data_IF_913479359484
#
_entry.id   IF_913479359484
#
_cell.length_a   1.000
_cell.length_b   1.000
_cell.length_c   1.000
_cell.angle_alpha   90.00
_cell.angle_beta   90.00
_cell.angle_gamma   90.00
#
_symmetry.space_group_name_H-M   'P 1'
#
loop_
_entity.id
_entity.type
_entity.pdbx_description
1 polymer ?
#
# COMPACT_ATOMS: atom_id res chain seq x y z
N UNK A 1 -10.94 3.00 -2.70
CA UNK A 1 -9.73 2.15 -3.03
C UNK A 1 -8.22 2.91 -3.96
N UNK A 2 -7.02 2.59 -3.70
CA UNK A 2 -5.73 3.27 -3.82
C UNK A 2 -5.37 2.30 -5.41
N UNK A 3 -4.90 2.55 -6.45
CA UNK A 3 -4.12 2.26 -7.54
C UNK A 3 -2.75 1.72 -7.17
N UNK A 4 -2.39 0.55 -7.73
CA UNK A 4 -1.40 -0.08 -7.64
C UNK A 4 -0.59 -0.42 -8.77
N UNK A 5 1.20 -0.61 -8.77
CA UNK A 5 1.49 -0.72 -9.96
C UNK A 5 2.15 -1.94 -9.37
N UNK A 6 1.59 -3.11 -10.15
CA UNK A 6 2.46 -4.24 -9.19
C UNK A 6 3.91 -4.39 -10.82
N UNK A 7 4.17 -4.71 -10.01
CA UNK A 7 5.88 -5.34 -10.48
C UNK A 7 6.49 -6.69 -10.93
N UNK A 8 7.09 -7.10 -11.42
CA UNK A 8 7.97 -8.27 -12.08
C UNK A 8 9.15 -7.96 -10.84
N UNK A 9 10.11 -8.97 -10.42
CA UNK A 9 11.20 -8.74 -10.59
C UNK A 9 12.38 -9.11 -11.04
N UNK A 10 12.58 -10.33 -11.81
CA UNK A 10 13.70 -10.20 -13.07
C UNK A 10 13.40 -9.44 -14.07
N UNK A 11 14.58 -8.85 -14.24
CA UNK A 11 14.48 -8.19 -15.28
C UNK A 11 13.41 -7.01 -15.98
N UNK A 12 12.97 -6.70 -14.31
CA UNK A 12 12.16 -5.73 -14.33
C UNK A 12 12.49 -4.30 -13.48
N UNK A 13 13.49 -5.08 -12.33
CA UNK A 13 13.72 -4.48 -10.64
C UNK A 13 15.17 -4.79 -10.94
N UNK A 14 15.51 -6.04 -11.23
CA UNK A 14 16.73 -6.54 -10.74
C UNK A 14 17.14 -6.79 -12.49
N UNK A 15 18.37 -7.33 -12.71
CA UNK A 15 19.11 -8.04 -14.13
C UNK A 15 18.79 -9.44 -13.23
N UNK A 16 18.70 -10.20 -14.37
CA UNK A 16 18.28 -11.61 -13.74
C UNK A 16 18.18 -12.52 -15.13
N UNK A 17 18.89 -13.03 -15.66
CA UNK A 17 18.00 -14.19 -16.91
C UNK A 17 18.31 -15.61 -16.45
N UNK A 18 18.07 -15.85 -15.19
CA UNK A 18 17.86 -17.15 -14.49
C UNK A 18 17.75 -17.73 -13.36
N UNK A 19 18.07 -18.71 -12.75
CA UNK A 19 17.18 -19.38 -11.37
C UNK A 19 18.54 -17.75 -10.86
N UNK A 20 17.95 -17.06 -10.23
CA UNK A 20 18.87 -16.19 -8.53
C UNK A 20 17.99 -16.24 -7.82
N UNK A 21 19.28 -17.50 -6.79
CA UNK A 21 18.62 -17.54 -5.43
C UNK A 21 19.78 -16.90 -4.39
N UNK A 22 20.63 -16.26 -4.49
CA UNK A 22 22.44 -16.21 -3.95
C UNK A 22 21.41 -14.45 -4.09
N UNK A 23 21.61 -13.52 -2.31
CA UNK A 23 21.14 -12.49 -2.52
C UNK A 23 22.78 -11.48 -2.87
N UNK A 24 23.83 -11.95 -2.93
CA UNK A 24 25.19 -11.53 -2.81
C UNK A 24 25.10 -11.45 -5.01
N UNK A 25 24.14 -12.15 -5.59
CA UNK A 25 24.18 -11.72 -6.90
C UNK A 25 22.63 -10.49 -7.65
N UNK A 26 22.37 -9.74 -6.46
CA UNK A 26 21.61 -9.10 -6.71
C UNK A 26 21.69 -7.92 -7.23
N UNK A 27 21.66 -7.37 -7.97
CA UNK A 27 21.72 -5.91 -9.24
C UNK A 27 20.73 -5.43 -9.47
N UNK A 28 20.29 -4.19 -8.85
CA UNK A 28 18.90 -3.50 -9.60
C UNK A 28 19.61 -2.89 -10.62
N UNK A 29 18.58 -3.13 -11.41
CA UNK A 29 18.39 -1.95 -12.94
C UNK A 29 18.54 -0.52 -13.05
N UNK A 30 18.99 -0.07 -13.85
CA UNK A 30 18.88 1.55 -13.59
C UNK A 30 17.66 2.11 -13.70
N UNK A 31 17.76 3.08 -13.08
CA UNK A 31 16.28 4.06 -12.47
C UNK A 31 15.54 3.81 -11.98
N UNK A 32 15.54 1.93 -11.38
CA UNK A 32 14.75 1.32 -10.55
C UNK A 32 14.27 2.15 -9.00
N UNK A 33 15.24 2.33 -7.99
CA UNK A 33 15.00 3.23 -6.80
C UNK A 33 14.30 4.30 -7.10
N UNK A 34 14.64 5.48 -7.66
CA UNK A 34 14.06 6.67 -8.16
C UNK A 34 12.72 6.52 -8.83
N UNK A 35 12.52 5.22 -9.76
CA UNK A 35 11.02 5.24 -10.41
C UNK A 35 10.41 4.61 -9.51
N UNK A 36 10.75 3.81 -8.42
CA UNK A 36 9.55 3.33 -7.54
C UNK A 36 9.48 4.49 -6.41
N UNK A 37 10.54 5.74 -6.23
CA UNK A 37 9.82 6.87 -5.55
C UNK A 37 9.46 7.29 -6.28
N UNK A 38 9.25 7.50 -7.48
CA UNK A 38 8.38 8.34 -7.96
C UNK A 38 7.27 8.27 -8.12
N UNK A 39 6.62 6.88 -8.17
CA UNK A 39 5.51 5.77 -8.40
C UNK A 39 4.81 6.21 -6.79
N UNK A 40 5.66 6.26 -5.30
CA UNK A 40 5.43 6.63 -4.04
C UNK A 40 4.21 7.76 -4.33
N UNK A 41 5.55 8.99 -4.93
CA UNK A 41 4.81 10.08 -4.57
C UNK A 41 4.04 10.46 -4.97
N UNK A 42 3.61 9.71 -6.08
CA UNK A 42 2.37 10.05 -6.79
C UNK A 42 1.54 9.53 -6.86
N UNK A 43 1.26 8.85 -5.35
CA UNK A 43 0.14 7.93 -4.75
C UNK A 43 0.16 6.69 -5.01
N UNK A 44 1.13 6.10 -5.69
CA UNK A 44 0.87 4.82 -5.72
C UNK A 44 0.96 3.46 -4.63
N UNK A 45 0.70 2.85 -4.71
CA UNK A 45 1.48 1.27 -3.92
C UNK A 45 2.01 0.51 -4.82
N UNK A 46 3.23 0.05 -4.66
CA UNK A 46 3.95 -1.10 -5.31
C UNK A 46 4.06 -2.43 -4.48
N UNK A 47 3.63 -3.22 -5.78
CA UNK A 47 3.47 -4.62 -5.16
C UNK A 47 4.42 -5.54 -5.98
N UNK A 48 5.30 -6.42 -5.36
CA UNK A 48 5.98 -7.19 -6.49
C UNK A 48 5.18 -8.44 -6.93
N UNK A 49 4.93 -9.00 -8.42
CA UNK A 49 4.43 -10.16 -8.10
C UNK A 49 5.46 -11.04 -9.36
N UNK A 50 6.41 -12.26 -8.38
CA UNK A 50 7.32 -12.97 -9.38
C UNK A 50 7.02 -14.34 -9.18
N UNK A 51 7.26 -15.14 -10.43
CA UNK A 51 7.52 -16.61 -11.07
C UNK A 51 8.46 -16.94 -10.37
N UNK A 52 9.05 -17.71 -9.52
CA UNK A 52 10.28 -18.36 -8.76
C UNK A 52 10.39 -19.54 -8.64
N UNK A 53 10.08 -20.12 -10.11
CA UNK A 53 10.05 -21.52 -10.72
C UNK A 53 11.43 -22.65 -10.22
N UNK A 54 12.61 -21.40 -9.96
CA UNK A 54 13.52 -22.39 -9.54
C UNK A 54 13.70 -23.12 -8.37
N UNK A 55 12.74 -22.92 -7.40
CA UNK A 55 12.33 -23.57 -6.31
C UNK A 55 11.51 -25.02 -6.49
N UNK A 56 10.76 -24.89 -7.42
CA UNK A 56 10.60 -26.05 -7.94
C UNK A 56 11.12 -26.49 -8.72
N UNK A 57 12.54 -26.59 -9.51
CA UNK A 57 13.60 -27.08 -10.27
C UNK A 57 14.81 -27.41 -9.12
N UNK A 58 14.86 -27.25 -7.92
CA UNK A 58 15.57 -27.43 -7.21
C UNK A 58 16.99 -26.59 -7.41
N UNK A 59 16.89 -25.78 -7.58
CA UNK A 59 18.05 -24.59 -7.79
C UNK A 59 18.29 -23.81 -6.47
N UNK A 60 17.19 -23.65 -5.35
CA UNK A 60 17.27 -22.79 -4.53
C UNK A 60 16.14 -22.75 -3.58
N UNK A 61 15.86 -23.01 -1.96
CA UNK A 61 14.64 -23.30 -1.18
C UNK A 61 14.24 -21.58 -1.36
N UNK A 62 12.86 -21.85 -0.34
CA UNK A 62 11.97 -20.38 -0.47
C UNK A 62 12.64 -19.74 0.29
N UNK A 63 13.08 -20.65 1.30
CA UNK A 63 14.00 -19.58 2.16
C UNK A 63 15.30 -18.23 1.43
N UNK A 64 15.34 -18.85 0.72
CA UNK A 64 16.49 -18.27 -0.25
C UNK A 64 15.59 -17.05 -1.26
N UNK A 65 14.37 -17.61 -1.90
CA UNK A 65 13.56 -16.36 -2.33
C UNK A 65 13.74 -15.50 -1.35
N UNK A 66 13.04 -15.55 -0.43
CA UNK A 66 13.12 -14.33 0.96
C UNK A 66 14.34 -13.52 1.27
N UNK A 67 15.69 -14.37 1.06
CA UNK A 67 16.55 -13.67 1.21
C UNK A 67 17.10 -12.64 0.21
N UNK A 68 16.73 -13.35 -0.90
CA UNK A 68 16.70 -11.91 -2.48
C UNK A 68 15.79 -10.96 -1.62
N UNK A 69 14.82 -10.98 -1.58
CA UNK A 69 13.73 -10.07 -1.62
C UNK A 69 13.97 -9.33 -0.58
N UNK A 70 14.81 -9.89 0.42
CA UNK A 70 15.17 -8.63 1.72
C UNK A 70 16.45 -7.69 1.23
N UNK A 71 16.96 -8.50 0.32
CA UNK A 71 18.63 -7.78 -0.14
C UNK A 71 17.87 -6.76 -1.22
N UNK A 72 16.98 -7.10 -2.27
CA UNK A 72 16.61 -6.11 -3.28
C UNK A 72 15.58 -4.86 -3.10
N UNK A 73 14.78 -4.68 -1.51
CA UNK A 73 14.21 -3.99 -0.63
C UNK A 73 15.35 -3.30 0.23
N UNK A 74 16.72 -3.95 1.05
CA UNK A 74 17.38 -3.02 1.73
C UNK A 74 18.59 -2.80 0.54
N UNK A 75 18.30 -2.45 -0.73
CA UNK A 75 19.46 -2.14 -1.86
C UNK A 75 18.38 -1.04 -2.07
N UNK A 76 16.85 -1.15 -2.67
CA UNK A 76 16.11 0.14 -2.86
C UNK A 76 16.08 0.91 -1.77
N UNK A 77 15.60 0.62 -0.27
CA UNK A 77 15.48 1.31 0.41
C UNK A 77 16.81 2.50 0.83
N UNK A 78 18.25 1.82 0.95
CA UNK A 78 19.64 2.67 0.82
C UNK A 78 19.81 3.97 -0.66
N UNK A 79 19.36 2.94 -1.74
CA UNK A 79 19.60 4.25 -3.24
C UNK A 79 18.82 5.22 -3.08
N UNK A 80 17.31 4.78 -3.15
CA UNK A 80 16.32 5.59 -2.47
C UNK A 80 16.09 7.07 -1.68
N UNK A 81 17.19 6.59 -0.24
CA UNK A 81 16.85 7.57 0.28
C UNK A 81 15.51 7.18 1.54
N UNK A 82 15.21 5.98 1.41
CA UNK A 82 13.17 5.95 1.63
C UNK A 82 13.00 4.52 2.07
N UNK A 83 12.69 4.88 3.12
CA UNK A 83 12.11 3.21 3.39
C UNK A 83 10.83 2.68 2.92
N UNK A 84 10.72 1.44 2.96
CA UNK A 84 9.34 0.85 2.70
C UNK A 84 8.59 1.15 1.73
N UNK A 85 9.33 1.29 0.22
CA UNK A 85 8.60 1.81 -1.03
C UNK A 85 8.05 0.61 -1.14
N UNK A 86 8.29 -0.24 -1.35
CA UNK A 86 7.72 -1.75 -1.72
C UNK A 86 6.29 -2.41 -0.37
N UNK A 87 4.92 -2.27 -0.81
CA UNK A 87 4.07 -2.88 0.36
C UNK A 87 4.29 -4.09 0.44
N UNK A 88 4.35 -5.13 -0.36
CA UNK A 88 4.08 -6.52 -0.25
C UNK A 88 4.95 -7.23 -1.43
N UNK A 89 5.11 -8.05 -1.01
CA UNK A 89 5.64 -9.52 -2.50
C UNK A 89 5.37 -10.40 -2.41
N UNK A 90 4.71 -11.13 -3.59
CA UNK A 90 3.73 -12.53 -3.57
C UNK A 90 4.67 -12.75 -4.59
N UNK A 91 4.79 -14.04 -4.37
CA UNK A 91 5.67 -15.04 -5.18
C UNK A 91 4.65 -16.17 -5.90
N UNK A 92 5.54 -16.86 -6.86
CA UNK A 92 4.65 -18.22 -6.91
C UNK A 92 6.19 -19.56 -7.12
N UNK A 93 6.21 -20.46 -6.44
CA UNK A 93 7.27 -21.37 -6.43
C UNK A 93 6.94 -22.32 -7.27
N UNK A 94 5.83 -23.02 -7.30
CA UNK A 94 4.98 -23.66 -8.60
C UNK A 94 5.44 -24.03 -9.42
N UNK A 95 5.64 -24.97 -10.37
CA UNK A 95 5.55 -25.40 -11.38
C UNK A 95 4.69 -26.27 -12.13
N UNK A 96 4.28 -26.57 -13.25
CA UNK A 96 3.75 -27.95 -13.87
C UNK A 96 4.30 -29.08 -14.04
N UNK A 97 5.75 -28.77 -14.65
CA UNK A 97 7.02 -29.74 -14.70
C UNK A 97 7.99 -29.75 -13.73
N UNK A 98 7.53 -29.48 -12.23
CA UNK A 98 8.88 -29.16 -11.18
C UNK A 98 9.63 -30.45 -11.05
N UNK A 99 10.58 -30.42 -10.64
CA UNK A 99 11.60 -31.73 -10.48
C UNK A 99 10.96 -32.59 -8.96
N UNK A 100 11.04 -31.33 -7.72
CA UNK A 100 10.59 -31.68 -6.41
C UNK A 100 8.91 -31.49 -6.66
N UNK A 101 8.24 -32.62 -6.34
CA UNK A 101 6.91 -33.16 -6.13
C UNK A 101 5.78 -32.19 -5.49
N UNK A 102 6.38 -31.73 -4.57
CA UNK A 102 5.77 -30.79 -3.66
C UNK A 102 4.89 -29.52 -4.42
N UNK A 103 6.16 -29.38 -5.46
CA UNK A 103 5.92 -28.35 -6.16
C UNK A 103 5.24 -28.22 -7.20
N UNK A 104 5.17 -29.65 -7.32
CA UNK A 104 4.76 -29.94 -8.98
C UNK A 104 2.92 -29.84 -9.35
N UNK A 105 2.49 -28.53 -9.94
CA UNK A 105 1.09 -28.33 -10.04
C UNK A 105 1.09 -27.33 -10.87
N UNK A 106 0.22 -26.99 -11.59
CA UNK A 106 -0.60 -26.14 -12.34
C UNK A 106 -1.27 -25.04 -10.98
N UNK A 107 -0.48 -23.75 -11.11
CA UNK A 107 -0.99 -22.96 -9.53
C UNK A 107 -1.60 -21.71 -10.22
N UNK A 108 -2.77 -21.00 -9.63
CA UNK A 108 -2.80 -20.11 -10.03
C UNK A 108 -2.74 -18.60 -9.96
N UNK A 109 -1.50 -18.74 -8.74
CA UNK A 109 -0.25 -17.95 -8.61
C UNK A 109 0.60 -17.76 -9.64
N UNK A 110 0.67 -18.46 -10.62
CA UNK A 110 2.22 -19.09 -11.42
C UNK A 110 1.38 -17.74 -12.88
N UNK A 111 1.75 -16.60 -12.92
CA UNK A 111 1.85 -16.26 -14.31
C UNK A 111 2.16 -17.03 -15.24
N UNK A 112 1.44 -16.91 -16.57
CA UNK A 112 0.23 -15.90 -17.14
C UNK A 112 -1.12 -16.23 -15.63
N UNK A 113 -0.87 -16.64 -15.34
CA UNK A 113 -2.67 -16.78 -13.70
C UNK A 113 -2.64 -15.15 -13.19
N UNK A 114 -3.69 -14.58 -13.05
CA UNK A 114 -3.73 -13.51 -12.84
C UNK A 114 -3.88 -13.52 -10.69
N UNK A 115 -3.64 -14.87 -10.36
CA UNK A 115 -3.73 -15.12 -8.96
C UNK A 115 -3.17 -14.40 -7.86
N UNK A 116 -1.75 -14.26 -8.12
CA UNK A 116 -0.83 -13.01 -7.33
C UNK A 116 -1.88 -11.61 -7.15
N UNK A 117 -2.08 -10.71 -8.68
CA UNK A 117 -2.50 -9.72 -8.31
C UNK A 117 -3.92 -10.05 -7.83
N UNK A 118 -4.94 -10.95 -7.89
CA UNK A 118 -6.11 -11.23 -7.47
C UNK A 118 -6.10 -11.41 -6.16
N UNK A 119 -4.97 -11.95 -5.44
CA UNK A 119 -4.59 -11.69 -3.70
C UNK A 119 -4.17 -10.99 -3.14
N UNK A 120 -3.53 -10.30 -4.02
CA UNK A 120 -3.19 -8.92 -3.50
C UNK A 120 -3.90 -7.83 -3.70
N UNK A 121 -5.89 -7.80 -4.36
CA UNK A 121 -6.36 -6.96 -4.80
C UNK A 121 -7.30 -7.08 -3.41
N UNK A 122 -7.39 -8.40 -2.76
CA UNK A 122 -8.17 -8.69 -1.71
C UNK A 122 -7.63 -8.26 -0.31
N UNK A 123 -6.22 -8.82 -0.30
CA UNK A 123 -5.40 -8.32 0.95
C UNK A 123 -5.40 -6.24 1.21
N UNK A 124 -5.24 -6.02 0.15
CA UNK A 124 -5.08 -4.54 0.36
C UNK A 124 -5.65 -3.51 -0.23
N UNK A 125 -7.09 -4.33 -0.39
CA UNK A 125 -8.41 -3.52 -0.96
C UNK A 125 -8.15 -2.90 -2.04
N UNK A 126 -7.31 -3.14 -3.15
CA UNK A 126 -7.18 -2.63 -4.47
C UNK A 126 -7.98 -2.42 -5.26
N UNK A 127 -8.00 -1.23 -5.89
CA UNK A 127 -8.79 -1.38 -7.63
C UNK A 127 -7.96 -1.39 -8.61
N UNK A 128 -8.34 -2.96 -9.42
CA UNK A 128 -7.37 -3.79 -10.33
C UNK A 128 -7.46 -2.69 -11.89
N UNK A 129 -9.01 -2.04 -11.82
CA UNK A 129 -9.00 -1.42 -12.74
C UNK A 129 -8.02 0.24 -13.06
N UNK A 130 -7.47 0.89 -11.89
CA UNK A 130 -6.62 1.89 -12.06
C UNK A 130 -5.29 1.29 -11.58
N UNK A 131 -5.00 -0.11 -11.74
CA UNK A 131 -3.63 -0.65 -11.21
C UNK A 131 -2.84 -0.90 -12.87
N UNK A 132 -1.65 -1.04 -12.34
CA UNK A 132 -0.37 -1.47 -13.91
C UNK A 132 -0.24 -2.70 -12.82
N UNK A 133 0.05 -3.53 -14.30
CA UNK A 133 1.45 -4.89 -14.44
C UNK A 133 2.66 -4.08 -15.24
N UNK A 134 4.01 -4.23 -14.38
CA UNK A 134 5.04 -3.79 -15.51
C UNK A 134 5.89 -5.15 -15.32
N UNK A 135 6.31 -5.51 -16.43
CA UNK A 135 6.94 -6.82 -16.31
C UNK A 135 7.68 -6.98 -17.81
N UNK A 136 9.14 -7.69 -18.11
CA UNK A 136 9.44 -7.87 -19.18
C UNK A 136 8.75 -8.78 -20.38
N UNK A 137 7.57 -9.81 -19.33
CA UNK A 137 7.55 -11.22 -20.27
C UNK A 137 6.54 -10.70 -20.81
N UNK A 138 5.99 -11.79 -22.16
CA UNK A 138 4.33 -11.83 -22.16
C UNK A 138 3.67 -12.30 -21.55
N UNK A 139 3.96 -12.98 -20.31
CA UNK A 139 2.75 -13.88 -18.95
C UNK A 139 2.77 -12.66 -18.17
N UNK A 140 4.04 -11.55 -18.16
CA UNK A 140 2.86 -10.30 -16.94
C UNK A 140 1.79 -9.75 -17.91
N UNK A 141 1.92 -9.80 -18.85
CA UNK A 141 1.00 -9.11 -19.78
C UNK A 141 -0.23 -9.49 -19.30
N UNK A 142 -0.48 -11.00 -19.90
CA UNK A 142 -1.56 -11.77 -20.01
C UNK A 142 -2.09 -12.17 -18.28
N UNK A 143 -1.20 -12.13 -17.17
CA UNK A 143 -1.62 -11.83 -15.73
C UNK A 143 -2.21 -10.45 -15.36
N UNK A 144 -1.49 -9.36 -15.87
CA UNK A 144 -2.17 -7.68 -15.77
C UNK A 144 -3.57 -7.70 -16.67
N UNK A 145 -3.89 -8.29 -17.93
CA UNK A 145 -4.86 -7.54 -18.51
C UNK A 145 -5.93 -8.65 -18.02
N UNK A 146 -6.01 -10.13 -17.27
CA UNK A 146 -6.63 -11.32 -17.24
C UNK A 146 -7.20 -10.87 -15.47
N UNK A 147 -6.49 -9.96 -15.09
CA UNK A 147 -6.51 -9.10 -13.53
C UNK A 147 -7.54 -7.98 -13.69
N UNK A 148 -7.20 -7.42 -14.83
CA UNK A 148 -8.11 -5.93 -15.13
C UNK A 148 -7.00 -4.65 -15.24
N UNK A 149 -6.07 -5.04 -14.82
CA UNK A 149 -5.10 -4.16 -14.48
C UNK A 149 -4.63 -3.56 -16.41
N UNK A 150 -4.09 -2.28 -16.40
CA UNK A 150 -3.56 -1.42 -17.56
C UNK A 150 -1.84 -2.36 -17.22
N UNK A 151 -1.45 -2.61 -18.43
CA UNK A 151 -0.03 -2.93 -18.68
C UNK A 151 0.99 -2.42 -19.25
N UNK A 152 1.98 -3.04 -19.01
CA UNK A 152 3.41 -2.41 -19.70
C UNK A 152 4.40 -3.73 -19.60
N UNK A 153 4.66 -3.67 -20.83
CA UNK A 153 5.94 -4.43 -21.33
C UNK A 153 7.19 -3.79 -21.72
N UNK A 154 7.99 -4.27 -20.76
CA UNK A 154 9.71 -3.57 -20.92
C UNK A 154 10.05 -4.57 -21.99
N UNK A 155 10.85 -3.45 -22.88
CA UNK A 155 11.71 -4.65 -23.80
C UNK A 155 11.46 -3.64 -24.81
N UNK A 156 12.94 -2.84 -25.35
CA UNK A 156 13.07 -2.42 -27.09
C UNK A 156 12.89 -3.92 -28.12
N UNK A 157 11.69 -3.50 -28.82
CA UNK A 157 11.42 -4.39 -30.15
C UNK A 157 11.02 -5.64 -29.72
N UNK A 158 9.94 -5.88 -28.72
CA UNK A 158 9.20 -6.63 -27.90
C UNK A 158 7.94 -5.98 -28.62
N UNK A 159 7.35 -7.40 -29.62
CA UNK A 159 6.12 -7.35 -30.32
C UNK A 159 5.01 -7.70 -29.52
N UNK A 160 4.01 -7.68 -28.99
CA UNK A 160 3.07 -8.49 -27.74
C UNK A 160 2.67 -9.71 -29.04
N UNK A 161 3.54 -10.70 -27.90
CA UNK A 161 3.16 -12.14 -28.36
C UNK A 161 2.41 -12.95 -27.63
N UNK A 162 1.48 -13.08 -28.21
CA UNK A 162 -0.28 -14.01 -27.53
C UNK A 162 -1.28 -13.36 -27.99
N UNK A 163 -1.73 -13.71 -27.24
CA UNK A 163 -3.45 -13.05 -27.07
C UNK A 163 -3.81 -11.87 -26.71
N UNK A 164 -3.19 -11.28 -25.71
CA UNK A 164 -3.12 -9.96 -24.90
C UNK A 164 -1.88 -8.74 -25.57
N UNK A 165 -2.34 -7.68 -26.05
CA UNK A 165 -1.57 -7.01 -26.09
C UNK A 165 -1.60 -6.36 -25.24
N UNK A 166 -0.12 -5.47 -24.77
CA UNK A 166 0.03 -4.95 -23.68
C UNK A 166 -0.50 -3.51 -23.72
N UNK A 167 -0.82 -2.71 -22.70
CA UNK A 167 -1.30 -1.22 -22.88
C UNK A 167 -0.18 -0.02 -22.90
N UNK A 168 0.79 -0.16 -22.92
CA UNK A 168 1.93 0.14 -23.64
C UNK A 168 3.10 -0.61 -23.48
N UNK A 169 4.23 -0.36 -24.60
CA UNK A 169 5.33 -0.82 -24.73
C UNK A 169 6.21 0.45 -23.91
N UNK A 170 7.65 -0.29 -22.84
CA UNK A 170 8.55 0.43 -22.58
C UNK A 170 9.75 0.24 -22.98
N UNK A 171 10.74 0.81 -23.27
CA UNK A 171 12.16 0.47 -23.25
C UNK A 171 13.06 0.23 -22.20
N UNK A 172 12.49 0.89 -21.05
CA UNK A 172 13.32 0.12 -19.53
C UNK A 172 12.19 0.75 -18.50
N UNK A 173 12.40 0.20 -17.71
CA UNK A 173 11.69 0.67 -16.15
C UNK A 173 11.92 2.16 -15.97
N UNK A 174 12.73 3.03 -16.44
CA UNK A 174 12.59 4.55 -16.09
C UNK A 174 11.10 5.06 -17.02
N UNK A 175 11.23 4.61 -18.30
CA UNK A 175 10.28 4.91 -19.48
C UNK A 175 9.14 4.25 -19.19
N UNK A 176 9.30 3.12 -18.46
CA UNK A 176 7.67 2.56 -17.81
C UNK A 176 6.99 3.17 -16.90
N UNK A 177 7.82 3.68 -15.92
CA UNK A 177 7.32 4.73 -14.97
C UNK A 177 6.38 6.43 -15.55
N UNK A 178 7.39 6.53 -16.42
CA UNK A 178 7.21 7.77 -17.16
C UNK A 178 5.63 7.70 -17.87
N UNK A 179 5.23 6.64 -18.44
CA UNK A 179 4.04 6.20 -18.87
C UNK A 179 3.39 6.05 -17.84
N UNK A 180 3.56 5.30 -16.58
CA UNK A 180 2.67 5.65 -15.33
C UNK A 180 1.84 6.57 -15.44
N UNK A 181 3.15 7.48 -14.68
CA UNK A 181 2.90 8.98 -14.07
C UNK A 181 1.69 9.92 -15.74
N UNK A 182 2.03 9.92 -16.63
CA UNK A 182 1.95 10.45 -17.81
C UNK A 182 0.07 10.48 -17.88
N UNK A 183 -0.03 9.00 -17.39
CA UNK A 183 -1.77 8.47 -17.59
C UNK A 183 -2.11 9.41 -17.01
N UNK A 184 -1.61 9.65 -15.77
CA UNK A 184 -2.54 10.82 -14.63
C UNK A 184 -3.16 9.72 -13.73
N UNK A 185 -3.44 10.00 -12.21
CA UNK A 185 -4.33 8.75 -11.48
C UNK A 185 -5.37 8.80 -12.05
N UNK A 186 -6.42 7.25 -12.42
CA UNK A 186 -7.73 7.76 -12.58
C UNK A 186 -8.20 8.39 -10.98
N UNK A 187 -9.17 9.75 -11.36
CA UNK A 187 -9.74 10.62 -10.69
C UNK A 187 -10.34 9.48 -9.45
N UNK A 188 -9.67 9.53 -8.36
CA UNK A 188 -10.77 9.59 -7.02
C UNK A 188 -11.39 10.85 -7.53
N UNK A 189 -13.00 10.63 -6.64
CA UNK A 189 -13.80 11.35 -6.59
C UNK A 189 -12.81 12.56 -5.51
N UNK A 190 -12.49 13.76 -6.47
CA UNK A 190 -11.80 14.32 -5.28
C UNK A 190 -12.79 15.46 -5.18
N UNK A 191 -14.14 15.48 -5.33
CA UNK A 191 -15.31 15.86 -4.80
C UNK A 191 -15.77 15.49 -3.17
N UNK A 192 -15.33 13.77 -2.44
CA UNK A 192 -15.76 13.25 -1.66
C UNK A 192 -14.75 13.63 -0.11
N UNK A 193 -13.90 13.75 -0.61
CA UNK A 193 -13.00 13.97 1.33
C UNK A 193 -12.50 15.42 0.77
N UNK A 194 -12.75 16.19 -0.44
CA UNK A 194 -12.58 17.59 0.19
C UNK A 194 -13.74 18.38 0.59
N UNK A 195 -15.33 17.67 0.43
CA UNK A 195 -16.46 18.08 0.77
C UNK A 195 -16.31 17.85 1.96
N UNK A 196 -16.07 16.34 2.21
CA UNK A 196 -16.24 16.27 3.93
C UNK A 196 -15.43 16.81 4.62
N UNK A 197 -13.90 17.09 4.51
CA UNK A 197 -12.89 18.09 5.08
C UNK A 197 -13.41 19.24 5.41
N UNK A 198 -14.56 19.75 4.26
CA UNK A 198 -15.05 21.22 4.75
C UNK A 198 -16.32 21.42 5.29
N UNK A 199 -16.79 20.17 5.39
CA UNK A 199 -17.61 19.65 6.24
C UNK A 199 -17.46 19.60 7.55
N UNK A 200 -16.14 18.73 8.02
CA UNK A 200 -15.42 19.01 9.14
C UNK A 200 -14.78 20.25 9.71
N UNK A 201 -14.48 21.03 8.33
CA UNK A 201 -13.92 22.41 9.25
C UNK A 201 -15.18 23.16 9.41
N UNK A 202 -16.05 22.92 8.98
CA UNK A 202 -17.29 24.19 9.22
C UNK A 202 -18.00 23.64 10.88
N UNK A 203 -18.21 22.47 10.54
CA UNK A 203 -18.81 21.73 11.73
C UNK A 203 -17.79 21.86 13.13
N UNK A 204 -16.27 22.33 12.98
CA UNK A 204 -15.40 22.41 14.08
C UNK A 204 -15.73 24.04 14.17
N UNK A 205 -15.86 24.87 13.36
CA UNK A 205 -16.13 26.43 13.49
C UNK A 205 -17.06 26.90 14.03
N UNK A 206 -18.74 25.97 13.46
CA UNK A 206 -19.48 26.31 14.39
C UNK A 206 -19.81 25.75 15.68
N UNK A 207 -18.87 24.40 16.10
CA UNK A 207 -18.74 24.15 17.56
C UNK A 207 -17.67 24.95 18.13
N UNK A 208 -16.94 26.07 17.71
CA UNK A 208 -15.98 26.84 18.24
C UNK A 208 -16.93 28.24 18.10
N UNK A 209 -17.84 28.62 17.36
CA UNK A 209 -18.61 29.79 17.97
C UNK A 209 -19.70 29.46 18.94
N UNK A 210 -20.04 28.45 18.76
CA UNK A 210 -20.99 28.22 20.05
C UNK A 210 -21.05 27.83 21.53
N UNK A 211 -19.68 27.64 21.19
CA UNK A 211 -18.79 27.10 22.50
C UNK A 211 -17.74 28.86 23.05
N UNK A 212 -17.85 29.28 22.39
CA UNK A 212 -17.32 30.63 22.84
C UNK A 212 -17.77 30.96 24.01
N UNK A 213 -17.38 31.28 25.27
CA UNK A 213 -17.88 31.75 26.49
C UNK A 213 -18.50 33.16 26.17
N UNK A 214 -20.12 33.31 26.37
CA UNK A 214 -20.26 34.77 26.56
C UNK A 214 -20.72 35.02 28.02
N UNK A 215 -18.97 35.56 28.87
CA UNK A 215 -19.12 35.97 30.06
C UNK A 215 -18.11 35.61 30.39
N UNK A 216 -17.55 36.28 31.34
CA UNK A 216 -15.69 36.34 31.50
C UNK A 216 -15.80 35.53 33.39
N UNK A 217 -17.06 34.46 33.62
CA UNK A 217 -16.62 33.96 34.42
C UNK A 217 -15.89 32.68 34.71
N UNK A 218 -14.74 32.73 35.55
CA UNK A 218 -13.64 31.97 35.63
C UNK A 218 -13.94 29.89 35.72
N UNK A 219 -15.74 30.15 36.34
CA UNK A 219 -16.08 28.69 36.41
C UNK A 219 -16.30 27.55 35.06
N UNK A 220 -16.95 28.96 34.21
CA UNK A 220 -17.39 29.04 32.62
C UNK A 220 -16.16 28.74 31.62
N UNK A 221 -14.97 29.29 31.94
CA UNK A 221 -13.75 28.64 31.31
C UNK A 221 -12.97 27.78 31.83
N UNK A 222 -13.10 27.40 32.84
CA UNK A 222 -12.74 25.76 33.25
C UNK A 222 -13.93 24.97 32.72
N UNK A 223 -14.88 25.18 32.98
CA UNK A 223 -15.79 24.25 32.59
C UNK A 223 -15.71 23.60 30.58
N UNK A 224 -15.71 24.67 30.09
CA UNK A 224 -15.03 24.55 28.55
C UNK A 224 -14.07 24.16 28.28
N UNK A 225 -13.19 24.67 29.14
CA UNK A 225 -11.88 23.86 28.81
C UNK A 225 -11.26 22.26 29.13
N UNK A 226 -11.79 22.01 30.56
CA UNK A 226 -12.79 20.33 31.07
C UNK A 226 -13.34 19.16 29.75
N UNK A 227 -14.51 20.33 29.28
CA UNK A 227 -14.97 19.45 27.77
C UNK A 227 -13.87 19.17 26.96
N UNK A 228 -12.97 20.09 26.38
CA UNK A 228 -12.36 19.93 25.17
C UNK A 228 -11.18 18.88 25.83
N UNK A 229 -10.77 19.04 26.62
CA UNK A 229 -9.47 17.67 26.96
C UNK A 229 -10.20 16.18 27.85
N UNK A 230 -11.65 16.65 28.72
CA UNK A 230 -12.22 15.06 28.43
C UNK A 230 -12.04 14.20 27.83
N UNK A 231 -11.90 14.06 26.71
CA UNK A 231 -12.45 12.87 25.69
C UNK A 231 -11.05 12.64 25.31
N UNK A 232 -9.88 13.02 25.47
CA UNK A 232 -8.31 12.53 24.67
C UNK A 232 -7.76 11.31 25.61
N UNK A 233 -8.23 10.91 27.36
CA UNK A 233 -7.74 9.92 27.67
C UNK A 233 -8.37 8.31 26.62
N UNK A 234 -9.97 8.73 26.49
CA UNK A 234 -10.81 7.94 26.00
C UNK A 234 -9.90 7.65 24.18
N UNK A 235 -9.84 8.73 23.69
CA UNK A 235 -9.44 8.66 22.41
C UNK A 235 -7.98 7.51 22.28
N UNK A 236 -7.02 8.13 23.59
CA UNK A 236 -5.80 7.48 23.67
C UNK A 236 -5.64 5.99 23.87
N UNK A 237 -7.33 5.56 25.36
CA UNK A 237 -7.35 4.10 25.25
C UNK A 237 -7.70 3.74 24.15
N UNK A 238 -8.20 4.26 23.46
CA UNK A 238 -8.74 3.18 22.04
C UNK A 238 -7.29 2.85 21.03
N UNK A 239 -6.55 3.46 21.00
CA UNK A 239 -5.17 3.73 20.46
C UNK A 239 -4.31 3.03 20.99
N UNK A 240 -3.95 2.72 22.39
CA UNK A 240 -2.96 2.62 23.14
C UNK A 240 -3.19 1.61 23.85
N UNK A 241 -4.29 0.61 24.49
CA UNK A 241 -4.30 0.42 25.48
C UNK A 241 -5.21 -1.30 24.86
N UNK A 242 -4.06 -2.42 24.78
CA UNK A 242 -4.54 -4.17 24.38
C UNK A 242 -5.04 -4.46 25.62
N UNK A 243 -5.24 -3.84 26.97
CA UNK A 243 -6.08 -4.93 28.15
C UNK A 243 -7.45 -4.10 28.48
N UNK A 244 -8.58 -4.83 28.55
CA UNK A 244 -9.86 -4.64 28.59
C UNK A 244 -10.27 -3.65 30.16
N UNK A 245 -9.29 -4.16 31.09
CA UNK A 245 -9.40 -3.81 32.28
C UNK A 245 -8.76 -2.19 32.60
N UNK A 246 -8.32 -2.00 31.98
CA UNK A 246 -7.34 -0.12 31.63
C UNK A 246 -8.32 0.63 31.22
N UNK A 247 -8.69 0.06 29.77
CA UNK A 247 -9.65 0.72 29.22
C UNK A 247 -10.87 1.36 30.28
N UNK A 248 -11.92 0.22 30.50
CA UNK A 248 -12.69 0.31 31.50
C UNK A 248 -12.52 1.87 32.74
N UNK A 249 -11.40 1.72 32.85
CA UNK A 249 -10.86 2.29 34.30
C UNK A 249 -10.71 3.82 33.20
N UNK A 250 -10.16 3.88 32.78
CA UNK A 250 -10.03 5.36 31.40
C UNK A 250 -11.32 5.96 31.03
N UNK A 251 -12.54 4.84 31.05
CA UNK A 251 -13.45 5.85 30.33
C UNK A 251 -14.48 5.79 31.29
N UNK A 252 -14.07 5.41 32.84
CA UNK A 252 -14.77 5.57 33.89
C UNK A 252 -14.78 7.40 34.54
N UNK A 253 -12.81 7.71 34.33
CA UNK A 253 -12.52 8.62 34.76
C UNK A 253 -13.35 10.04 33.39
N UNK A 254 -12.98 9.72 32.18
CA UNK A 254 -13.81 10.53 31.41
C UNK A 254 -14.68 10.67 31.76
N UNK A 255 -15.57 10.43 32.17
CA UNK A 255 -17.13 10.26 32.66
C UNK A 255 -17.36 10.95 34.20
N UNK A 256 -16.66 10.63 34.55
CA UNK A 256 -16.63 11.54 36.30
C UNK A 256 -16.26 12.99 35.55
N UNK A 257 -15.29 13.27 34.88
CA UNK A 257 -14.53 14.54 34.52
C UNK A 257 -15.59 15.32 33.70
N UNK A 258 -15.79 14.85 32.81
CA UNK A 258 -17.57 15.38 31.90
C UNK A 258 -18.32 15.74 32.93
N UNK A 259 -19.05 15.02 33.86
CA UNK A 259 -20.02 15.15 34.83
C UNK A 259 -20.04 16.55 35.68
N UNK A 260 -18.13 16.26 36.28
CA UNK A 260 -18.13 17.30 36.74
C UNK A 260 -18.09 19.06 36.01
N UNK A 261 -17.14 18.59 34.82
CA UNK A 261 -17.43 19.74 33.91
C UNK A 261 -18.80 20.61 33.39
N UNK A 262 -19.64 19.83 33.16
CA UNK A 262 -21.18 19.66 33.36
C UNK A 262 -21.68 20.54 34.62
N UNK A 263 -21.32 20.12 35.83
CA UNK A 263 -21.64 20.73 37.08
C UNK A 263 -21.23 22.25 37.37
N UNK A 264 -20.20 22.14 37.34
CA UNK A 264 -19.51 23.46 36.90
C UNK A 264 -20.15 24.44 36.10
N UNK A 265 -20.95 23.83 34.55
CA UNK A 265 -21.47 24.82 34.12
C UNK A 265 -22.93 25.33 34.34
N UNK A 266 -23.38 24.36 35.04
CA UNK A 266 -24.71 24.25 35.78
C UNK A 266 -24.89 25.00 36.80
N UNK A 267 -23.80 25.44 37.64
CA UNK A 267 -23.53 25.89 38.86
C UNK A 267 -23.92 27.75 38.38
N UNK A 268 -23.43 28.14 37.81
CA UNK A 268 -23.14 29.20 36.96
C UNK A 268 -24.47 29.90 36.64
N UNK A 269 -25.40 28.95 36.27
CA UNK A 269 -26.41 29.14 35.64
C UNK A 269 -27.83 30.18 36.78
N UNK A 270 -27.40 29.69 38.02
CA UNK A 270 -27.85 30.46 39.26
C UNK A 270 -27.50 31.93 39.53
#
# INVERSE_FOLDING_TARGET
MEPVVFLDRDNTLIANDGDLGDPARVTLLDGVPEGLRRLRDAGYRLVVVTNQGGVARGRYEEEDVDRVHREIAGLVDLAADRRGLVDRVYYCPFHPEAVIDAYRREHPWRKPQPGMLLQASRDLGIDLRSSWMVGDQPRDVQAGSAAGCRTILIGPGREAEGEASPTAIANDFTDAVDIVLASGRPQRARGESSNELAQLRRAIEDLNETTRPRGTGTARMIGAGLMIVAPLPFVAGLIFLDEPQTFFAWMLVTVVVMLAAIGCLLLERR
#
